data_IF_893433138005
#
_entry.id   IF_893433138005
#
_cell.length_a   1.000
_cell.length_b   1.000
_cell.length_c   1.000
_cell.angle_alpha   90.00
_cell.angle_beta   90.00
_cell.angle_gamma   90.00
#
_symmetry.space_group_name_H-M   'P 1'
#
loop_
_entity.id
_entity.type
_entity.pdbx_description
1 polymer ?
#
# COMPACT_ATOMS: atom_id res chain seq x y z
N UNK A 1 -12.92 32.38 -22.92
CA UNK A 1 -11.21 32.49 -22.96
C UNK A 1 -11.32 31.81 -21.87
N UNK A 2 -11.03 30.15 -22.25
CA UNK A 2 -11.40 28.98 -21.31
C UNK A 2 -9.41 28.51 -21.23
N UNK A 3 -8.41 28.91 -21.49
CA UNK A 3 -7.21 28.22 -22.10
C UNK A 3 -6.39 28.01 -20.36
N UNK A 4 -6.88 29.40 -19.17
CA UNK A 4 -5.77 29.38 -18.40
C UNK A 4 -6.38 28.52 -16.86
N UNK A 5 -7.98 28.16 -17.25
CA UNK A 5 -8.15 27.01 -15.90
C UNK A 5 -7.85 25.56 -16.37
N UNK A 6 -7.35 25.32 -17.70
CA UNK A 6 -6.53 23.71 -17.95
C UNK A 6 -5.99 23.45 -16.89
N UNK A 7 -4.71 24.03 -16.49
CA UNK A 7 -3.31 23.28 -15.92
C UNK A 7 -3.89 23.04 -14.41
N UNK A 8 -4.65 23.49 -13.59
CA UNK A 8 -5.93 23.44 -12.15
C UNK A 8 -6.88 22.36 -12.65
N UNK A 9 -7.64 22.62 -13.60
CA UNK A 9 -8.56 21.41 -13.41
C UNK A 9 -7.93 20.22 -13.96
N UNK A 10 -6.74 19.82 -14.99
CA UNK A 10 -6.20 18.73 -15.20
C UNK A 10 -5.63 18.13 -13.93
N UNK A 11 -4.66 19.06 -12.88
CA UNK A 11 -4.24 18.66 -11.98
C UNK A 11 -5.38 18.13 -10.66
N UNK A 12 -6.40 18.91 -10.89
CA UNK A 12 -7.74 18.61 -9.92
C UNK A 12 -8.26 17.16 -10.48
N UNK A 13 -8.40 16.81 -11.75
CA UNK A 13 -9.08 15.95 -12.54
C UNK A 13 -8.14 14.63 -12.11
N UNK A 14 -6.98 14.80 -11.92
CA UNK A 14 -5.91 14.17 -12.34
C UNK A 14 -6.20 13.37 -10.64
N UNK A 15 -5.72 14.37 -9.93
CA UNK A 15 -6.06 14.00 -8.07
C UNK A 15 -7.07 13.38 -7.80
N UNK A 16 -8.38 14.06 -8.40
CA UNK A 16 -9.50 12.89 -8.07
C UNK A 16 -9.69 11.71 -8.99
N UNK A 17 -9.44 11.67 -10.14
CA UNK A 17 -9.25 10.35 -10.46
C UNK A 17 -8.31 8.91 -9.61
N UNK A 18 -7.04 9.88 -9.55
CA UNK A 18 -6.07 9.15 -8.08
C UNK A 18 -6.51 8.60 -7.05
N UNK A 19 -7.28 9.91 -6.35
CA UNK A 19 -8.30 9.47 -5.21
C UNK A 19 -8.88 8.48 -5.40
N UNK A 20 -9.94 8.39 -6.27
CA UNK A 20 -10.78 7.07 -6.53
C UNK A 20 -10.29 6.10 -6.84
N UNK A 21 -9.54 6.03 -7.64
CA UNK A 21 -8.19 5.19 -7.54
C UNK A 21 -7.63 4.25 -6.96
N UNK A 22 -6.79 4.96 -5.94
CA UNK A 22 -6.15 4.66 -4.62
C UNK A 22 -7.81 4.48 -3.53
N UNK A 23 -8.77 4.88 -3.31
CA UNK A 23 -9.90 4.44 -2.98
C UNK A 23 -10.31 2.46 -3.06
N UNK A 24 -10.25 2.39 -4.72
CA UNK A 24 -10.54 1.11 -4.95
C UNK A 24 -9.80 0.33 -5.15
N UNK A 25 -7.91 0.92 -4.96
CA UNK A 25 -7.14 -0.40 -4.40
C UNK A 25 -7.19 -0.61 -2.84
N UNK A 26 -7.59 0.38 -1.94
CA UNK A 26 -7.78 0.38 -0.43
C UNK A 26 -8.64 -0.67 -0.13
N UNK A 27 -10.20 -0.74 -0.68
CA UNK A 27 -11.34 -1.72 -0.94
C UNK A 27 -10.83 -3.24 -1.17
N UNK A 28 -10.47 -3.14 -2.25
CA UNK A 28 -10.00 -4.80 -3.22
C UNK A 28 -9.00 -4.98 -1.79
N UNK A 29 -7.52 -4.37 -1.56
CA UNK A 29 -6.51 -4.73 -0.40
C UNK A 29 -7.67 -5.40 0.81
N UNK A 30 -8.41 -4.61 0.90
CA UNK A 30 -9.30 -4.73 2.48
C UNK A 30 -9.70 -5.69 2.54
N UNK A 31 -10.85 -6.36 1.49
CA UNK A 31 -11.49 -7.26 0.97
C UNK A 31 -10.68 -8.57 0.91
N UNK A 32 -8.96 -8.43 0.60
CA UNK A 32 -8.65 -9.49 -0.33
C UNK A 32 -7.79 -10.10 1.32
N UNK A 33 -7.46 -9.03 2.03
CA UNK A 33 -6.90 -9.44 3.33
C UNK A 33 -8.00 -9.86 4.60
N UNK A 34 -9.25 -9.62 4.32
CA UNK A 34 -10.36 -9.98 5.46
C UNK A 34 -10.68 -11.33 5.24
N UNK A 35 -10.49 -11.74 4.01
CA UNK A 35 -10.68 -13.17 3.30
C UNK A 35 -9.97 -13.94 4.09
N UNK A 36 -8.71 -14.38 3.86
CA UNK A 36 -8.07 -15.53 4.34
C UNK A 36 -8.14 -15.64 6.16
N UNK A 37 -7.96 -13.99 6.51
CA UNK A 37 -8.82 -14.31 8.14
C UNK A 37 -9.81 -15.06 8.41
N UNK A 38 -10.37 -14.09 7.79
CA UNK A 38 -12.08 -15.02 7.93
C UNK A 38 -12.31 -16.83 7.68
N UNK A 39 -11.10 -17.33 6.73
CA UNK A 39 -11.37 -18.78 6.54
C UNK A 39 -10.72 -19.43 7.46
N UNK A 40 -9.64 -18.89 7.98
CA UNK A 40 -8.04 -19.54 9.05
C UNK A 40 -8.70 -19.40 9.88
N UNK A 41 -9.49 -18.24 10.83
CA UNK A 41 -10.22 -18.29 12.33
C UNK A 41 -11.18 -19.44 12.69
N UNK A 42 -10.37 -20.56 13.56
CA UNK A 42 -11.06 -21.52 13.47
C UNK A 42 -11.58 -21.36 15.50
N UNK A 43 -12.88 -21.00 15.82
CA UNK A 43 -13.26 -20.18 17.14
C UNK A 43 -13.16 -21.97 17.93
N UNK A 44 -11.96 -22.30 18.57
CA UNK A 44 -11.49 -23.23 19.33
C UNK A 44 -12.06 -23.24 21.32
N UNK A 45 -13.01 -24.30 21.37
CA UNK A 45 -13.47 -23.98 22.83
C UNK A 45 -12.49 -24.79 23.72
N UNK A 46 -12.35 -23.81 24.91
CA UNK A 46 -10.88 -24.61 25.56
C UNK A 46 -11.71 -24.27 26.83
N UNK A 47 -11.08 -25.22 27.89
CA UNK A 47 -11.36 -24.70 29.14
C UNK A 47 -12.59 -26.17 29.59
N UNK A 48 -12.21 -27.24 30.44
CA UNK A 48 -13.03 -28.23 31.45
C UNK A 48 -13.99 -27.35 32.21
N UNK A 49 -14.19 -26.49 33.11
CA UNK A 49 -14.98 -25.86 34.09
C UNK A 49 -15.89 -24.75 33.57
N UNK A 50 -14.80 -23.78 32.76
CA UNK A 50 -15.82 -22.57 31.84
C UNK A 50 -15.53 -22.86 30.69
N UNK A 51 -16.17 -22.97 29.76
CA UNK A 51 -16.26 -23.16 28.40
C UNK A 51 -16.01 -21.35 27.62
N UNK A 52 -14.51 -21.38 27.09
CA UNK A 52 -14.04 -20.14 26.47
C UNK A 52 -13.67 -20.39 25.09
N UNK A 53 -14.22 -19.35 24.96
CA UNK A 53 -13.55 -19.28 23.01
C UNK A 53 -12.21 -18.92 22.71
N UNK A 54 -11.41 -19.84 21.90
CA UNK A 54 -10.15 -18.55 21.31
C UNK A 54 -10.11 -18.98 20.02
N UNK A 55 -9.90 -17.35 19.51
CA UNK A 55 -9.90 -17.69 17.78
C UNK A 55 -8.05 -17.72 17.68
N UNK A 56 -8.05 -19.41 17.90
CA UNK A 56 -7.02 -19.98 16.66
C UNK A 56 -6.32 -19.60 15.61
N UNK A 57 -5.66 -19.46 15.29
CA UNK A 57 -5.44 -19.90 13.67
C UNK A 57 -4.75 -21.14 13.29
N UNK A 58 -6.12 -21.81 13.27
CA UNK A 58 -5.39 -23.93 13.23
C UNK A 58 -5.45 -23.85 11.35
N UNK A 59 -4.25 -23.33 10.82
CA UNK A 59 -4.19 -24.27 9.73
C UNK A 59 -4.36 -25.51 9.45
N UNK A 60 -4.99 -26.04 8.49
CA UNK A 60 -5.59 -27.88 8.60
C UNK A 60 -3.76 -28.02 7.94
N UNK A 61 -3.45 -27.53 6.77
CA UNK A 61 -2.43 -28.09 5.98
C UNK A 61 -1.38 -26.37 6.20
N UNK A 62 -0.25 -26.62 6.39
CA UNK A 62 1.42 -26.25 6.63
C UNK A 62 1.44 -25.36 5.78
N UNK A 63 1.39 -25.84 4.12
CA UNK A 63 1.27 -25.00 2.98
C UNK A 63 0.39 -23.94 3.00
N UNK A 64 -1.06 -24.19 3.83
CA UNK A 64 -2.21 -22.86 3.87
C UNK A 64 -0.96 -21.53 4.68
N UNK A 65 -0.74 -22.22 5.96
CA UNK A 65 0.18 -21.53 6.44
C UNK A 65 0.98 -20.30 6.13
N UNK A 66 1.80 -21.47 5.16
CA UNK A 66 3.36 -21.01 4.64
C UNK A 66 2.86 -20.01 3.88
N UNK A 67 1.85 -20.09 2.71
CA UNK A 67 1.13 -19.30 1.55
C UNK A 67 0.73 -18.00 2.71
N UNK A 68 -0.14 -17.95 3.88
CA UNK A 68 -0.27 -16.84 5.09
C UNK A 68 0.51 -16.26 4.50
N UNK A 69 1.58 -16.60 5.56
CA UNK A 69 2.76 -15.74 6.34
C UNK A 69 3.88 -15.34 4.99
N UNK A 70 3.92 -15.69 3.67
CA UNK A 70 4.10 -14.98 2.54
C UNK A 70 3.55 -13.89 2.11
N UNK A 71 2.10 -14.40 1.61
CA UNK A 71 0.75 -13.48 1.76
C UNK A 71 1.36 -12.11 2.29
N UNK A 72 1.27 -11.89 3.91
CA UNK A 72 1.95 -10.69 5.27
C UNK A 72 2.97 -10.21 4.78
N UNK A 73 4.04 -11.27 4.15
CA UNK A 73 5.12 -10.70 4.18
C UNK A 73 5.32 -9.71 3.10
N UNK A 74 4.79 -9.84 1.78
CA UNK A 74 4.57 -9.31 0.75
C UNK A 74 3.98 -8.07 0.94
N UNK A 75 2.80 -8.13 1.82
CA UNK A 75 2.05 -6.93 1.83
C UNK A 75 2.50 -5.68 3.07
N UNK A 76 3.01 -6.63 4.11
CA UNK A 76 3.46 -5.49 5.08
C UNK A 76 4.98 -5.09 5.07
N UNK A 77 5.91 -5.87 4.21
CA UNK A 77 7.15 -5.62 3.76
C UNK A 77 7.12 -5.04 2.38
N UNK A 78 7.27 -6.15 1.51
CA UNK A 78 7.56 -5.61 -0.36
C UNK A 78 6.50 -4.60 -0.96
N UNK A 79 5.50 -4.83 -0.48
CA UNK A 79 4.91 -3.38 -1.17
C UNK A 79 5.05 -1.95 -0.85
N UNK A 80 5.05 -1.57 0.47
CA UNK A 80 5.59 -0.83 1.42
C UNK A 80 7.01 -0.42 0.61
N UNK A 81 7.99 -1.10 0.66
CA UNK A 81 9.49 -0.95 0.58
C UNK A 81 9.26 -0.43 -1.46
N UNK A 82 8.70 -1.26 -2.22
CA UNK A 82 8.67 -1.02 -3.35
C UNK A 82 8.11 0.53 -3.74
N UNK A 83 6.78 1.14 -3.00
CA UNK A 83 6.39 2.36 -2.83
C UNK A 83 7.61 3.36 -2.46
N UNK A 84 8.02 3.36 -1.57
CA UNK A 84 8.89 3.85 -0.91
C UNK A 84 10.43 4.25 -1.75
N UNK A 85 10.85 3.08 -2.98
CA UNK A 85 11.94 3.46 -3.63
C UNK A 85 11.47 4.22 -4.67
N UNK A 86 10.22 3.98 -4.95
CA UNK A 86 9.80 4.62 -6.62
C UNK A 86 9.45 5.73 -5.67
N UNK A 87 8.80 6.43 -4.72
CA UNK A 87 8.45 7.56 -4.52
C UNK A 87 10.22 8.37 -4.23
N UNK A 88 10.72 7.70 -3.65
CA UNK A 88 12.50 7.94 -3.47
C UNK A 88 13.23 8.62 -4.37
N UNK A 89 13.23 7.60 -5.65
CA UNK A 89 13.90 7.79 -6.68
C UNK A 89 13.45 8.81 -7.58
N UNK A 90 12.15 8.97 -7.75
CA UNK A 90 11.17 10.50 -8.16
C UNK A 90 11.97 11.53 -7.34
N UNK A 91 12.13 11.63 -6.41
CA UNK A 91 12.73 12.75 -5.12
C UNK A 91 14.07 13.00 -5.69
N UNK A 92 14.72 12.22 -5.60
CA UNK A 92 16.21 12.15 -5.63
C UNK A 92 16.75 12.56 -7.14
N UNK A 93 15.71 12.66 -7.83
CA UNK A 93 16.05 12.95 -9.71
C UNK A 93 15.33 14.45 -9.48
N UNK A 94 14.23 14.55 -9.04
CA UNK A 94 13.94 16.05 -8.90
C UNK A 94 14.62 16.81 -8.31
N UNK A 95 15.64 16.41 -7.20
CA UNK A 95 16.42 17.18 -6.37
C UNK A 95 18.06 17.68 -7.37
N UNK A 96 18.24 16.18 -8.39
CA UNK A 96 19.25 15.95 -9.16
C UNK A 96 19.25 17.35 -10.24
N UNK A 97 18.16 17.17 -10.97
CA UNK A 97 17.88 18.49 -11.57
C UNK A 97 17.30 19.70 -11.32
N UNK A 98 16.79 19.75 -10.35
CA UNK A 98 17.09 21.25 -9.45
C UNK A 98 18.23 21.63 -8.98
N UNK A 99 18.93 20.98 -8.71
CA UNK A 99 19.95 21.29 -8.16
C UNK A 99 21.44 21.63 -9.63
N UNK A 100 20.97 20.85 -10.38
CA UNK A 100 21.59 21.25 -11.86
C UNK A 100 21.49 22.53 -12.21
N UNK A 101 19.65 22.55 -12.73
CA UNK A 101 19.81 23.96 -12.86
C UNK A 101 19.87 25.38 -11.84
N UNK A 102 20.05 25.07 -10.70
CA UNK A 102 20.93 26.22 -10.12
C UNK A 102 22.49 26.41 -9.92
N UNK A 103 23.06 25.19 -10.08
CA UNK A 103 24.92 25.04 -10.32
C UNK A 103 24.65 26.45 -12.07
N UNK A 104 24.24 26.28 -12.60
CA UNK A 104 24.07 26.49 -14.08
C UNK A 104 24.05 28.21 -13.87
N UNK A 105 23.03 28.62 -12.87
CA UNK A 105 22.79 29.84 -12.84
C UNK A 105 24.41 30.70 -11.44
N UNK A 106 24.91 29.92 -11.15
CA UNK A 106 25.54 30.68 -10.30
C UNK A 106 26.80 30.48 -10.53
N UNK A 107 27.16 30.60 -12.12
CA UNK A 107 28.49 30.40 -12.95
C UNK A 107 28.57 31.86 -13.14
N UNK A 108 29.38 33.05 -12.67
CA UNK A 108 29.36 34.42 -12.98
C UNK A 108 30.30 33.75 -14.83
N UNK A 109 29.45 34.42 -15.52
CA UNK A 109 30.28 35.00 -16.76
C UNK A 109 31.12 35.70 -16.99
#
# INVERSE_FOLDING_TARGET
NIAILLPLRAKYLCTRGHAHIVIAIIWVLSFAMASPVLIGQKHKEVGEIRKAFWCVREWHEEEVGLAFDIYMLVLLFLLPVSIMAAAYTGIARALWRGSALRRSMAVPS
#
